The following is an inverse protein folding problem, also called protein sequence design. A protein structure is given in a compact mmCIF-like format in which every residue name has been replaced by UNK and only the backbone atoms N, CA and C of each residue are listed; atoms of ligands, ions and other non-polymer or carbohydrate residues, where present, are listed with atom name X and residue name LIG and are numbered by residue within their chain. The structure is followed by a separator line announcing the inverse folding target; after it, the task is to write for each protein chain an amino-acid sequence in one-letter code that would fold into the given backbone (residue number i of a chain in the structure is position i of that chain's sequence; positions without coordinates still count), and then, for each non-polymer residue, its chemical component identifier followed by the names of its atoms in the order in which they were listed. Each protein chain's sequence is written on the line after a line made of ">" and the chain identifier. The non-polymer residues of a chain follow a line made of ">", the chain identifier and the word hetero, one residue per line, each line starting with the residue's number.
data_IF_330252139968
#
_entry.id   IF_330252139968
#
_cell.length_a   1.000
_cell.length_b   1.000
_cell.length_c   1.000
_cell.angle_alpha   90.00
_cell.angle_beta   90.00
_cell.angle_gamma   90.00
#
_symmetry.space_group_name_H-M   'P 1'
#
loop_
_entity.id
_entity.type
_entity.pdbx_description
1 polymer ?
#
# COMPACT_ATOMS: atom_id res chain seq x y z
N UNK A 1 -6.87 -1.61 31.78
CA UNK A 1 -7.42 0.14 31.04
C UNK A 1 -6.14 -0.04 29.68
N UNK A 2 -4.89 0.31 29.99
CA UNK A 2 -4.32 0.46 29.17
C UNK A 2 -3.59 -0.52 28.22
N UNK A 3 -3.67 -1.87 28.27
CA UNK A 3 -3.22 -2.71 27.58
C UNK A 3 -5.30 -3.08 26.68
N UNK A 4 -5.86 -2.78 26.66
CA UNK A 4 -7.42 -2.81 26.32
C UNK A 4 -7.08 -1.45 25.32
N UNK A 5 -6.67 -0.50 25.55
CA UNK A 5 -6.27 1.25 24.78
C UNK A 5 -5.69 0.49 23.49
N UNK A 6 -4.45 -0.40 23.83
CA UNK A 6 -2.90 0.36 22.59
C UNK A 6 -3.79 -1.28 21.92
N UNK A 7 -4.76 -1.98 22.70
CA UNK A 7 -5.78 -3.48 21.53
C UNK A 7 -6.19 -2.52 20.43
N UNK A 8 -7.57 -2.04 21.10
CA UNK A 8 -8.54 -0.90 20.54
C UNK A 8 -7.67 0.38 19.43
N UNK A 9 -6.27 0.59 19.80
CA UNK A 9 -5.57 1.25 18.39
C UNK A 9 -5.64 0.58 17.31
N UNK A 10 -4.73 -0.36 18.05
CA UNK A 10 -3.81 -1.44 16.68
C UNK A 10 -4.88 -2.06 15.92
N UNK A 11 -6.46 -2.52 16.62
CA UNK A 11 -7.73 -2.72 15.50
C UNK A 11 -7.90 -1.47 14.78
N UNK A 12 -7.98 -0.87 15.14
CA UNK A 12 -8.05 0.60 14.36
C UNK A 12 -7.39 1.05 13.09
N UNK A 13 -6.51 0.89 13.80
CA UNK A 13 -5.08 0.80 12.28
C UNK A 13 -5.09 -0.10 11.40
N UNK A 14 -5.35 -1.54 11.71
CA UNK A 14 -5.43 -2.39 11.08
C UNK A 14 -6.69 -2.59 9.99
N UNK A 15 -8.41 -2.26 10.39
CA UNK A 15 -8.85 -1.49 10.37
C UNK A 15 -9.06 -0.60 8.69
N UNK A 16 -8.08 0.41 9.24
CA UNK A 16 -8.05 1.39 8.33
C UNK A 16 -7.06 1.24 7.00
N UNK A 17 -5.93 0.52 7.44
CA UNK A 17 -4.66 0.14 6.26
C UNK A 17 -6.10 -0.55 5.70
N UNK A 18 -6.67 -2.00 6.24
CA UNK A 18 -7.61 -2.37 5.07
C UNK A 18 -8.24 -1.53 4.39
N UNK A 19 -9.47 -1.13 4.59
CA UNK A 19 -10.41 -0.22 3.61
C UNK A 19 -9.33 0.77 2.62
N UNK A 20 -7.97 1.33 3.07
CA UNK A 20 -7.05 2.08 1.94
C UNK A 20 -6.81 0.86 1.36
N UNK A 21 -6.01 -0.41 1.79
CA UNK A 21 -5.79 -1.51 0.46
C UNK A 21 -6.88 -1.84 -0.77
N UNK A 22 -8.39 -1.66 -0.01
CA UNK A 22 -9.02 -2.15 -0.45
C UNK A 22 -9.96 -0.84 -1.77
N UNK A 23 -9.78 0.30 -1.43
CA UNK A 23 -10.26 1.34 -1.94
C UNK A 23 -8.95 1.83 -2.99
N UNK A 24 -7.74 1.45 -2.85
CA UNK A 24 -6.70 1.62 -4.02
C UNK A 24 -7.12 0.02 -5.23
N UNK A 25 -7.16 -0.97 -4.32
CA UNK A 25 -7.52 -2.21 -5.46
C UNK A 25 -8.82 -1.97 -6.47
N UNK A 26 -9.78 -1.39 -5.62
CA UNK A 26 -10.92 -1.40 -6.28
C UNK A 26 -10.79 0.05 -7.54
N UNK A 27 -9.88 1.01 -7.04
CA UNK A 27 -9.54 2.03 -8.13
C UNK A 27 -8.88 1.42 -9.53
N UNK A 28 -7.61 0.89 -8.80
CA UNK A 28 -7.23 -0.10 -9.87
C UNK A 28 -7.89 -0.59 -10.95
N UNK A 29 -8.75 -1.69 -10.35
CA UNK A 29 -9.99 -2.12 -11.27
C UNK A 29 -10.38 -2.21 -11.80
N UNK A 30 -11.48 -0.67 -11.80
CA UNK A 30 -11.84 0.40 -12.41
C UNK A 30 -11.09 0.96 -13.15
N UNK A 31 -10.02 1.49 -13.35
CA UNK A 31 -9.52 1.79 -14.09
C UNK A 31 -9.01 1.25 -15.51
N UNK A 32 -8.84 -0.18 -14.77
CA UNK A 32 -7.97 -1.45 -15.75
C UNK A 32 -9.47 -1.89 -16.93
N UNK A 33 -10.46 -2.25 -15.95
CA UNK A 33 -11.66 -2.59 -17.17
C UNK A 33 -12.47 -1.33 -18.03
N UNK A 34 -12.06 -0.02 -17.66
CA UNK A 34 -12.37 0.92 -18.70
C UNK A 34 -10.96 1.32 -19.50
N UNK A 35 -9.92 0.24 -19.25
CA UNK A 35 -8.46 0.56 -20.55
C UNK A 35 -7.99 1.74 -20.16
N UNK A 36 -7.98 1.98 -19.15
CA UNK A 36 -7.60 3.58 -18.95
C UNK A 36 -5.78 3.16 -18.01
N UNK A 37 -5.67 2.33 -17.50
CA UNK A 37 -4.68 1.96 -17.19
C UNK A 37 -4.38 -0.38 -17.70
N UNK A 38 -3.06 -0.45 -17.40
CA UNK A 38 -2.68 -1.62 -17.44
C UNK A 38 -2.39 -2.48 -16.87
N UNK A 39 -2.54 -3.36 -16.26
CA UNK A 39 -2.08 -3.84 -14.63
C UNK A 39 -1.11 -4.36 -14.81
N UNK A 40 -0.35 -4.57 -15.99
CA UNK A 40 1.16 -4.77 -16.08
C UNK A 40 2.32 -3.81 -16.15
N UNK A 41 1.62 -2.57 -16.28
CA UNK A 41 2.12 -1.40 -16.08
C UNK A 41 2.22 -0.84 -14.27
N UNK A 42 0.89 -1.37 -13.57
CA UNK A 42 0.60 -1.47 -12.39
C UNK A 42 1.91 -1.91 -11.59
N UNK A 43 2.21 -2.97 -12.18
CA UNK A 43 3.16 -4.20 -11.48
C UNK A 43 4.96 -3.81 -11.81
N UNK A 44 4.84 -3.67 -12.89
CA UNK A 44 6.09 -3.04 -13.51
C UNK A 44 6.33 -1.45 -12.43
N UNK A 45 5.64 -0.49 -12.28
CA UNK A 45 5.91 0.36 -11.60
C UNK A 45 5.95 0.17 -10.32
N UNK A 46 5.17 -0.97 -9.85
CA UNK A 46 5.20 -1.42 -8.16
C UNK A 46 6.64 -1.76 -8.07
N UNK A 47 7.36 -2.91 -8.37
CA UNK A 47 8.59 -3.04 -8.47
C UNK A 47 9.85 -2.09 -8.28
N UNK A 48 9.64 -0.72 -9.90
CA UNK A 48 10.27 -0.22 -9.93
C UNK A 48 10.23 1.06 -8.65
N UNK A 49 9.47 0.81 -7.69
CA UNK A 49 9.25 1.90 -6.85
C UNK A 49 10.04 1.20 -5.58
N UNK A 50 9.55 -0.35 -5.35
CA UNK A 50 9.99 -1.20 -3.83
C UNK A 50 11.65 -1.20 -4.51
N UNK A 51 12.18 -1.01 -5.65
CA UNK A 51 13.73 -1.14 -5.89
C UNK A 51 14.49 0.44 -5.62
N UNK A 52 13.69 1.31 -5.93
CA UNK A 52 14.10 2.63 -5.36
C UNK A 52 14.04 2.77 -4.18
N UNK A 53 12.95 2.60 -3.39
CA UNK A 53 13.04 2.57 -1.58
C UNK A 53 14.00 1.77 -1.15
N UNK A 54 14.80 0.31 -1.67
CA UNK A 54 15.48 -0.21 -0.69
C UNK A 54 16.86 0.34 -1.40
N UNK A 55 17.33 1.19 -2.66
CA UNK A 55 18.53 1.67 -2.59
C UNK A 55 18.58 3.09 -1.24
N UNK A 56 17.35 3.97 -1.73
CA UNK A 56 17.71 5.26 -0.39
C UNK A 56 17.79 4.56 0.63
N UNK A 57 17.09 3.61 1.47
CA UNK A 57 17.78 2.85 2.65
C UNK A 57 19.01 2.54 2.48
N UNK A 58 19.99 1.54 1.24
CA UNK A 58 21.34 2.06 1.76
C UNK A 58 21.64 3.31 1.81
N UNK A 59 21.47 4.26 0.90
CA UNK A 59 22.02 5.80 1.22
C UNK A 59 22.03 6.16 2.23
N UNK A 60 20.89 5.83 3.45
CA UNK A 60 20.67 6.50 4.36
C UNK A 60 21.85 6.23 5.72
N UNK A 61 22.15 4.63 5.49
CA UNK A 61 22.83 3.59 6.40
C UNK A 61 23.70 3.99 6.50
N UNK A 62 24.73 4.69 5.17
CA UNK A 62 26.11 4.44 5.41
C UNK A 62 26.61 6.05 5.86
#
# INVERSE_FOLDING_TARGET
>A
MVEIDILAELSDMKIIDYRNTLTIVSLIEVLTEKGIICSNDVALKAQTLDAISEEQIKIHTI
#
